data_IF_303068591220
#
_entry.id   IF_303068591220
#
_cell.length_a   1.000
_cell.length_b   1.000
_cell.length_c   1.000
_cell.angle_alpha   90.00
_cell.angle_beta   90.00
_cell.angle_gamma   90.00
#
_symmetry.space_group_name_H-M   'P 1'
#
loop_
_entity.id
_entity.type
_entity.pdbx_description
1 polymer ?
#
# COMPACT_ATOMS: atom_id res chain seq x y z
N UNK A 1 -3.77 43.64 -0.33
CA UNK A 1 -3.01 42.50 -0.54
C UNK A 1 -3.43 41.80 0.88
N UNK A 2 -4.83 40.95 0.02
CA UNK A 2 -4.74 39.76 1.39
C UNK A 2 -3.79 38.81 0.86
N UNK A 3 -3.17 38.63 1.61
CA UNK A 3 -2.38 37.55 2.37
C UNK A 3 -3.29 36.75 2.40
N UNK A 4 -3.63 35.49 1.22
CA UNK A 4 -4.22 34.33 1.55
C UNK A 4 -2.91 33.09 2.52
N UNK A 5 -3.58 32.91 3.51
CA UNK A 5 -2.93 31.89 4.22
C UNK A 5 -3.36 30.58 3.67
N UNK A 6 -2.75 29.66 3.33
CA UNK A 6 -2.80 28.44 2.80
C UNK A 6 -3.52 28.14 3.67
N UNK A 7 -4.64 26.63 3.07
CA UNK A 7 -5.78 25.94 3.32
C UNK A 7 -4.80 25.12 4.37
N UNK A 8 -5.27 24.68 5.66
CA UNK A 8 -4.96 23.91 6.41
C UNK A 8 -4.23 22.61 5.62
N UNK A 9 -5.55 22.18 5.05
CA UNK A 9 -5.15 20.90 4.02
C UNK A 9 -3.59 20.76 3.68
N UNK A 10 -3.48 21.93 3.21
CA UNK A 10 -2.08 22.37 1.88
C UNK A 10 -0.66 22.41 3.14
N UNK A 11 -1.21 22.75 4.47
CA UNK A 11 0.27 22.87 5.23
C UNK A 11 0.85 21.42 5.93
N UNK A 12 2.39 21.43 6.41
CA UNK A 12 3.17 20.48 7.06
C UNK A 12 2.35 19.67 7.75
N UNK A 13 2.62 18.54 8.06
CA UNK A 13 2.22 17.87 9.41
C UNK A 13 3.36 16.89 9.77
N UNK A 14 3.27 16.95 11.00
CA UNK A 14 4.24 15.52 11.27
C UNK A 14 3.79 14.02 12.05
N UNK A 15 3.96 13.26 11.14
CA UNK A 15 2.89 11.98 11.61
C UNK A 15 3.91 11.16 12.55
N UNK A 16 3.58 10.58 13.42
CA UNK A 16 4.12 9.84 14.57
C UNK A 16 4.61 9.77 15.66
N UNK A 17 5.21 9.32 16.70
CA UNK A 17 5.61 9.43 18.03
C UNK A 17 7.05 9.90 17.49
N UNK A 18 7.75 10.02 18.72
CA UNK A 18 8.96 11.02 19.92
C UNK A 18 10.24 10.59 19.08
N UNK A 19 10.02 9.60 17.89
CA UNK A 19 11.53 8.57 17.15
C UNK A 19 10.80 8.41 15.89
N UNK A 20 12.02 9.51 15.18
CA UNK A 20 11.59 9.24 13.52
C UNK A 20 10.57 9.15 12.88
N UNK A 21 9.81 10.94 13.23
CA UNK A 21 8.41 11.33 12.48
C UNK A 21 8.72 11.16 11.35
N UNK A 22 7.50 10.82 10.80
CA UNK A 22 7.45 11.34 8.92
C UNK A 22 6.75 12.86 8.73
N UNK A 23 7.77 13.60 8.10
CA UNK A 23 7.92 14.84 7.80
C UNK A 23 6.75 14.51 6.24
N UNK A 24 5.57 15.39 6.50
CA UNK A 24 4.69 15.38 5.14
C UNK A 24 4.73 16.90 4.93
N UNK A 25 4.44 17.23 3.49
CA UNK A 25 4.87 18.93 2.91
C UNK A 25 3.09 19.06 3.17
N UNK A 26 2.17 18.23 2.94
CA UNK A 26 0.67 18.58 2.91
C UNK A 26 -0.39 17.35 3.58
N UNK A 27 -1.31 17.72 4.18
CA UNK A 27 -2.49 16.88 4.72
C UNK A 27 -3.35 15.99 3.39
N UNK A 28 -2.83 15.90 2.56
CA UNK A 28 -3.49 14.54 1.73
C UNK A 28 -2.74 13.79 1.70
N UNK A 29 -3.82 12.93 1.78
CA UNK A 29 -3.23 11.15 1.80
C UNK A 29 -3.81 10.46 0.68
N UNK A 30 -3.19 9.58 -0.26
CA UNK A 30 -4.38 8.25 -0.79
C UNK A 30 -4.47 7.56 0.00
N UNK A 31 -5.62 7.20 -0.04
CA UNK A 31 -6.51 5.98 1.00
C UNK A 31 -5.87 4.45 -0.07
N UNK A 32 -5.96 3.55 0.72
CA UNK A 32 -5.68 2.42 0.39
C UNK A 32 -6.91 1.83 -1.05
N UNK A 33 -6.33 1.42 -1.84
CA UNK A 33 -7.38 1.31 -2.85
C UNK A 33 -7.10 -0.20 -3.25
N UNK A 34 -7.59 -1.13 -3.13
CA UNK A 34 -7.42 -2.32 -4.03
C UNK A 34 -7.68 -2.58 -5.56
N UNK A 35 -6.86 -2.86 -6.70
CA UNK A 35 -6.58 -2.77 -8.04
C UNK A 35 -6.44 -4.00 -8.49
N UNK A 36 -6.60 -4.89 -7.86
CA UNK A 36 -6.30 -6.74 -8.57
C UNK A 36 -5.45 -6.25 -10.15
N UNK A 37 -4.10 -6.29 -9.89
CA UNK A 37 -3.26 -6.01 -10.87
C UNK A 37 -1.88 -6.89 -10.77
N UNK A 38 -1.92 -7.35 -9.98
CA UNK A 38 -0.37 -8.81 -9.32
C UNK A 38 -1.03 -9.99 -9.87
N UNK A 39 -1.75 -10.27 -10.56
CA UNK A 39 -2.46 -11.70 -11.08
C UNK A 39 -1.69 -12.61 -10.23
N UNK A 40 -1.93 -14.27 -10.32
CA UNK A 40 -1.68 -15.07 -9.59
C UNK A 40 -0.70 -15.11 -8.44
N UNK A 41 0.79 -14.53 -8.94
CA UNK A 41 1.58 -14.67 -7.68
C UNK A 41 1.86 -13.34 -7.15
N UNK A 42 1.04 -12.37 -6.63
CA UNK A 42 0.50 -11.51 -5.96
C UNK A 42 1.86 -10.38 -6.08
N UNK A 43 2.93 -10.58 -7.08
CA UNK A 43 4.00 -9.76 -7.16
C UNK A 43 3.50 -8.48 -8.18
N UNK A 44 3.97 -7.57 -7.05
CA UNK A 44 3.92 -5.64 -8.24
C UNK A 44 4.85 -5.90 -8.68
N UNK A 45 4.37 -5.22 -10.10
CA UNK A 45 4.96 -5.18 -11.65
C UNK A 45 5.01 -4.10 -11.56
N UNK A 46 6.14 -3.38 -13.03
CA UNK A 46 6.73 -2.29 -13.17
C UNK A 46 4.96 -1.86 -13.28
N UNK A 47 3.85 -1.99 -13.88
CA UNK A 47 2.69 -1.15 -14.10
C UNK A 47 2.19 -0.61 -12.62
N UNK A 48 2.45 -1.46 -11.22
CA UNK A 48 2.36 -1.28 -9.58
C UNK A 48 3.20 0.15 -9.50
N UNK A 49 4.29 -0.17 -9.60
CA UNK A 49 5.28 0.97 -9.48
C UNK A 49 4.75 2.04 -10.42
N UNK A 50 4.64 2.22 -11.32
CA UNK A 50 4.41 2.96 -12.30
C UNK A 50 2.96 4.18 -12.07
N UNK A 51 2.31 3.29 -11.25
CA UNK A 51 0.73 3.70 -10.98
C UNK A 51 0.88 4.66 -9.27
N UNK A 52 1.95 3.72 -8.56
CA UNK A 52 2.29 4.87 -7.19
C UNK A 52 3.29 5.81 -7.54
N UNK A 53 3.75 6.07 -8.50
CA UNK A 53 5.09 6.89 -8.69
C UNK A 53 4.14 8.42 -9.54
N UNK A 54 2.84 7.76 -10.67
CA UNK A 54 2.31 8.86 -10.64
C UNK A 54 1.15 9.55 -10.02
N UNK A 55 1.09 9.37 -8.37
CA UNK A 55 0.61 9.61 -7.36
C UNK A 55 1.68 10.11 -6.15
N UNK A 56 2.71 10.08 -6.13
CA UNK A 56 3.45 10.54 -5.48
C UNK A 56 4.09 11.88 -5.97
N UNK A 57 3.78 12.82 -4.37
CA UNK A 57 4.25 14.16 -4.64
C UNK A 57 5.19 14.26 -3.03
N UNK A 58 6.05 15.16 -3.69
CA UNK A 58 7.01 15.57 -2.77
C UNK A 58 6.42 15.91 -1.42
N UNK A 59 6.86 15.11 -0.51
CA UNK A 59 6.34 14.90 0.76
C UNK A 59 4.91 14.24 1.03
N UNK A 60 4.06 13.62 -0.16
CA UNK A 60 3.13 13.39 0.25
C UNK A 60 3.02 11.91 0.94
N UNK A 61 1.87 11.48 1.49
CA UNK A 61 1.74 10.36 1.75
C UNK A 61 0.74 9.88 0.86
N UNK A 62 1.02 8.11 0.53
CA UNK A 62 0.57 7.08 -0.24
C UNK A 62 0.36 5.71 0.87
N UNK A 63 -1.07 5.28 0.47
CA UNK A 63 -0.89 3.82 1.61
C UNK A 63 -1.66 2.90 0.64
N UNK A 64 -0.54 1.96 0.36
CA UNK A 64 -0.63 0.68 -0.77
C UNK A 64 -2.10 0.16 -0.63
N UNK A 65 -2.74 -0.56 -1.75
CA UNK A 65 -3.71 -1.55 -1.71
C UNK A 65 -3.34 -2.61 -0.58
N UNK A 66 -4.58 -2.78 -0.28
CA UNK A 66 -4.47 -4.02 0.94
C UNK A 66 -3.48 -5.89 0.18
N UNK A 67 -2.59 -5.66 0.86
CA UNK A 67 -1.32 -6.81 1.14
C UNK A 67 -1.31 -7.65 1.59
N UNK A 68 -1.99 -9.20 1.28
CA UNK A 68 -1.63 -10.33 1.86
C UNK A 68 -0.18 -10.69 2.69
N UNK A 69 -0.42 -10.94 3.78
CA UNK A 69 0.33 -11.15 5.41
C UNK A 69 0.73 -12.72 5.10
N UNK A 70 -0.01 -13.94 4.23
CA UNK A 70 0.24 -14.97 3.64
C UNK A 70 -0.13 -15.52 2.93
N UNK A 71 0.09 -17.04 1.99
CA UNK A 71 -0.97 -17.54 1.15
C UNK A 71 -2.73 -16.95 1.54
N UNK A 72 -2.58 -17.81 2.67
CA UNK A 72 -3.87 -17.77 3.39
C UNK A 72 -4.96 -16.38 3.65
N UNK A 73 -4.29 -15.55 3.83
CA UNK A 73 -4.89 -14.55 3.93
C UNK A 73 -5.38 -13.64 2.63
N UNK A 74 -5.35 -14.39 1.86
CA UNK A 74 -5.98 -14.11 0.56
C UNK A 74 -6.99 -14.00 0.54
N UNK A 75 -8.09 -12.27 0.26
CA UNK A 75 -8.72 -12.51 0.01
C UNK A 75 -9.93 -12.30 -1.58
N UNK A 76 -9.05 -12.04 -2.35
CA UNK A 76 -9.03 -11.62 -3.90
C UNK A 76 -8.06 -12.47 -4.93
N UNK A 77 -8.67 -12.79 -5.45
CA UNK A 77 -7.56 -13.15 -6.81
C UNK A 77 -6.68 -11.67 -7.21
N UNK A 78 -5.59 -11.34 -7.60
CA UNK A 78 -4.94 -10.32 -8.43
C UNK A 78 -4.30 -9.30 -7.36
N UNK A 79 -4.76 -9.40 -5.93
CA UNK A 79 -4.38 -8.72 -4.35
C UNK A 79 -2.99 -8.98 -4.43
N UNK A 80 -2.19 -8.24 -4.15
CA UNK A 80 -0.63 -8.50 -4.09
C UNK A 80 -0.19 -8.79 -2.40
N UNK A 81 0.89 -9.85 -3.17
CA UNK A 81 1.46 -10.11 -1.16
C UNK A 81 2.66 -9.49 -0.71
N UNK A 82 2.93 -9.54 0.31
CA UNK A 82 4.24 -9.54 1.36
C UNK A 82 4.57 -10.11 2.44
N UNK A 83 5.09 -11.36 1.44
CA UNK A 83 5.21 -12.87 2.39
C UNK A 83 6.75 -13.27 2.15
N UNK A 84 7.24 -13.17 0.73
CA UNK A 84 8.22 -14.27 -0.28
C UNK A 84 8.87 -13.13 -0.75
N UNK A 85 10.29 -13.80 -1.31
CA UNK A 85 11.31 -12.64 -1.73
C UNK A 85 10.56 -12.15 -2.82
N UNK A 86 10.18 -12.77 -4.03
CA UNK A 86 9.94 -12.05 -5.36
C UNK A 86 8.95 -10.98 -4.76
N UNK A 87 7.80 -11.12 -4.12
CA UNK A 87 6.71 -9.77 -3.84
C UNK A 87 7.60 -8.61 -3.18
N UNK A 88 8.66 -8.95 -1.99
CA UNK A 88 9.48 -7.94 -1.40
C UNK A 88 10.30 -7.03 -2.45
N UNK A 89 10.77 -8.12 -3.73
CA UNK A 89 11.58 -7.26 -4.66
C UNK A 89 10.54 -6.39 -5.53
N UNK A 90 9.54 -7.20 -5.74
CA UNK A 90 8.47 -5.79 -6.22
C UNK A 90 8.29 -4.58 -5.70
N UNK A 91 7.98 -5.03 -4.55
CA UNK A 91 7.41 -3.74 -3.59
C UNK A 91 8.71 -2.67 -3.42
N UNK A 92 9.76 -3.38 -3.46
CA UNK A 92 11.09 -2.05 -3.18
C UNK A 92 11.27 -1.39 -5.00
N UNK A 93 11.01 -1.95 -5.50
CA UNK A 93 10.39 -1.16 -7.02
C UNK A 93 9.69 -0.03 -6.88
N UNK A 94 8.64 -0.41 -6.35
CA UNK A 94 7.53 0.50 -5.69
C UNK A 94 7.71 1.64 -4.79
N UNK A 95 8.44 1.08 -3.75
CA UNK A 95 9.01 1.80 -2.67
C UNK A 95 9.62 3.08 -2.60
N UNK A 96 10.58 2.25 -3.93
CA UNK A 96 11.58 3.04 -4.98
C UNK A 96 11.24 4.21 -5.89
N UNK A 97 10.18 3.65 -6.36
CA UNK A 97 9.78 5.00 -7.71
C UNK A 97 9.04 6.11 -6.90
N UNK A 98 8.23 5.54 -5.50
CA UNK A 98 7.86 6.81 -4.94
C UNK A 98 8.74 7.95 -3.84
N UNK A 99 9.91 6.90 -3.32
CA UNK A 99 11.09 7.59 -2.80
C UNK A 99 11.64 8.54 -3.92
N UNK A 100 12.20 8.33 -4.73
CA UNK A 100 12.86 9.21 -6.01
C UNK A 100 12.00 10.59 -6.56
N UNK A 101 10.64 10.31 -5.88
CA UNK A 101 9.70 11.48 -5.62
C UNK A 101 9.41 12.45 -4.59
N UNK A 102 10.38 11.94 -3.63
CA UNK A 102 10.16 12.41 -2.07
C UNK A 102 8.85 11.93 -1.87
N UNK A 103 7.96 11.54 -2.14
CA UNK A 103 6.93 11.04 -1.56
C UNK A 103 7.39 9.70 -0.39
N UNK A 104 6.22 9.56 0.27
CA UNK A 104 5.97 8.17 1.45
C UNK A 104 5.34 7.78 1.30
N UNK A 105 5.31 6.08 1.69
CA UNK A 105 4.33 5.03 1.44
C UNK A 105 4.26 4.26 2.35
N UNK A 106 3.03 3.94 2.83
CA UNK A 106 3.00 2.97 4.18
C UNK A 106 2.53 1.59 3.00
N UNK A 107 2.60 0.14 4.44
CA UNK A 107 1.94 -0.90 3.22
C UNK A 107 0.69 -1.13 4.61
N UNK A 108 -0.66 -1.58 3.81
CA UNK A 108 -1.36 -1.91 4.35
C UNK A 108 -1.44 -3.54 4.36
N UNK A 109 -0.70 -3.73 5.31
CA UNK A 109 -0.66 -5.69 5.91
C UNK A 109 -2.38 -5.85 6.41
N UNK A 110 -2.84 -7.09 5.60
CA UNK A 110 -3.79 -7.72 5.21
C UNK A 110 -4.15 -9.14 5.64
N UNK A 111 -5.30 -9.50 6.05
CA UNK A 111 -5.67 -11.07 5.90
C UNK A 111 -7.34 -10.69 6.39
N UNK A 112 -8.33 -11.53 5.13
CA UNK A 112 -9.27 -11.39 4.67
C UNK A 112 -10.22 -12.00 5.61
N UNK A 113 -9.70 -13.38 6.89
CA UNK A 113 -10.57 -14.07 7.57
C UNK A 113 -11.43 -14.63 6.75
N UNK A 114 -12.43 -14.87 7.34
CA UNK A 114 -13.62 -15.09 7.45
C UNK A 114 -14.24 -15.12 5.72
N UNK A 115 -13.72 -13.39 5.03
CA UNK A 115 -13.94 -13.00 4.47
C UNK A 115 -13.18 -13.20 2.91
N UNK A 116 -12.89 -14.70 2.96
CA UNK A 116 -11.67 -14.66 1.90
C UNK A 116 -13.08 -15.80 0.79
N UNK A 117 -12.61 -16.67 -0.27
CA UNK A 117 -13.07 -17.48 -0.89
C UNK A 117 -12.14 -18.58 -0.74
N UNK A 118 -13.00 -19.87 -0.93
CA UNK A 118 -12.16 -21.56 -0.87
C UNK A 118 -11.05 -21.51 -2.47
N UNK A 119 -11.61 -21.34 -3.50
CA UNK A 119 -10.98 -20.58 -4.86
C UNK A 119 -9.41 -19.67 -4.70
N UNK A 120 -9.91 -19.31 -3.69
CA UNK A 120 -8.78 -18.04 -3.33
C UNK A 120 -7.07 -18.82 -2.42
N UNK A 121 -7.96 -20.14 -1.80
CA UNK A 121 -7.14 -20.65 -0.82
C UNK A 121 -5.66 -21.88 -1.47
N UNK A 122 -4.93 -21.74 -1.26
CA UNK A 122 -4.20 -23.31 -2.09
C UNK A 122 -4.54 -23.81 -1.22
N UNK A 123 -3.93 -24.96 -2.05
CA UNK A 123 -4.65 -26.60 -1.38
C UNK A 123 -5.72 -27.37 -0.91
N UNK A 124 -7.08 -26.24 -1.46
CA UNK A 124 -8.34 -26.53 -0.87
C UNK A 124 -8.64 -26.38 0.37
N UNK A 125 -7.42 -25.89 1.26
CA UNK A 125 -8.03 -25.18 2.34
C UNK A 125 -9.53 -24.41 2.98
N UNK A 126 -10.08 -24.98 3.60
CA UNK A 126 -11.28 -23.75 3.98
C UNK A 126 -10.68 -22.01 4.51
N UNK A 127 -11.51 -21.26 4.17
CA UNK A 127 -11.35 -20.36 4.79
C UNK A 127 -11.15 -20.13 5.73
N UNK A 128 -9.67 -19.39 6.47
CA UNK A 128 -9.82 -19.46 8.02
C UNK A 128 -11.37 -18.38 9.27
N UNK A 129 -11.84 -19.94 9.76
CA UNK A 129 -13.08 -19.11 10.15
C UNK A 129 -12.48 -19.19 12.00
N UNK A 130 -12.43 -18.03 12.62
CA UNK A 130 -12.29 -18.57 14.08
C UNK A 130 -13.34 -18.90 14.46
N UNK A 131 -13.04 -20.05 15.26
CA UNK A 131 -14.26 -20.72 15.96
C UNK A 131 -13.41 -21.16 17.27
#
# INVERSE_FOLDING_TARGET
MISAIAPKLFTPFKLGGKKAPVELKHRVVMAPLTRLRTGESGVPTALVAEYYSQRATDGGLLITEATNISPTARGYFGAPGLFNQAQIDGWEAVTKAVHDKGGKIFVQLWHCGCVGHPLNQSDGQLVVLFE
#
